data_IF_425759861676
#
_entry.id   IF_425759861676
#
_cell.length_a   1.000
_cell.length_b   1.000
_cell.length_c   1.000
_cell.angle_alpha   90.00
_cell.angle_beta   90.00
_cell.angle_gamma   90.00
#
_symmetry.space_group_name_H-M   'P 1'
#
loop_
_entity.id
_entity.type
_entity.pdbx_description
1 polymer ?
#
# COMPACT_ATOMS: atom_id res chain seq x y z
N UNK A 1 6.49 -27.67 -18.80
CA UNK A 1 6.67 -26.31 -17.76
C UNK A 1 5.01 -26.67 -16.82
N UNK A 2 6.17 -27.01 -15.42
CA UNK A 2 5.31 -27.65 -14.35
C UNK A 2 4.02 -26.85 -14.16
N UNK A 3 2.62 -27.57 -13.93
CA UNK A 3 1.42 -26.56 -13.95
C UNK A 3 1.75 -26.53 -12.02
N UNK A 4 2.26 -25.21 -11.92
CA UNK A 4 2.28 -24.52 -10.67
C UNK A 4 0.81 -24.86 -9.67
N UNK A 5 0.44 -25.52 -8.79
CA UNK A 5 -0.62 -25.37 -8.18
C UNK A 5 -0.37 -24.86 -6.89
N UNK A 6 -1.30 -24.13 -6.31
CA UNK A 6 -1.23 -23.42 -5.26
C UNK A 6 -2.46 -23.66 -3.88
N UNK A 7 -2.12 -23.31 -2.83
CA UNK A 7 -3.43 -23.93 -2.31
C UNK A 7 -3.99 -22.70 -1.00
N UNK A 8 -5.25 -23.12 -0.66
CA UNK A 8 -5.54 -21.82 0.24
C UNK A 8 -4.77 -21.97 1.22
N UNK A 9 -4.64 -20.28 1.84
CA UNK A 9 -3.35 -19.56 2.50
C UNK A 9 -2.36 -19.60 2.33
N UNK A 10 -2.01 -20.23 1.19
CA UNK A 10 -0.62 -19.91 0.52
C UNK A 10 -0.27 -18.58 0.30
N UNK A 11 0.75 -17.95 0.17
CA UNK A 11 1.54 -17.07 0.35
C UNK A 11 2.07 -16.96 -1.18
N UNK A 12 2.26 -16.00 -1.97
CA UNK A 12 2.50 -15.65 -3.33
C UNK A 12 2.71 -14.40 -3.86
N UNK A 13 3.24 -14.01 -4.82
CA UNK A 13 3.23 -13.11 -5.48
C UNK A 13 2.43 -12.92 -6.26
N UNK A 14 1.45 -11.76 -6.87
CA UNK A 14 1.03 -11.76 -7.97
C UNK A 14 1.60 -10.57 -9.15
N UNK A 15 1.69 -11.06 -10.67
CA UNK A 15 1.81 -10.40 -11.28
C UNK A 15 1.16 -9.45 -11.75
N UNK A 16 1.14 -7.77 -11.66
CA UNK A 16 -0.38 -6.69 -11.69
C UNK A 16 0.35 -6.16 -12.91
N UNK A 17 -0.39 -5.59 -14.22
CA UNK A 17 0.06 -4.69 -15.04
C UNK A 17 0.33 -3.69 -14.45
N UNK A 18 1.35 -3.30 -15.03
CA UNK A 18 2.46 -1.59 -14.79
C UNK A 18 2.66 -1.61 -13.42
N UNK A 19 2.38 -2.78 -12.65
CA UNK A 19 3.71 -2.76 -10.46
C UNK A 19 4.22 -3.88 -10.67
N UNK A 20 5.62 -3.94 -9.92
CA UNK A 20 6.20 -4.97 -9.43
C UNK A 20 5.29 -6.29 -9.02
N UNK A 21 5.81 -6.79 -8.82
CA UNK A 21 5.07 -8.42 -8.67
C UNK A 21 4.65 -8.14 -7.10
N UNK A 22 3.32 -8.31 -6.60
CA UNK A 22 2.67 -7.59 -5.26
C UNK A 22 2.48 -9.33 -4.54
N UNK A 23 2.98 -8.60 -3.07
CA UNK A 23 2.37 -9.70 -2.39
C UNK A 23 1.18 -9.90 -2.17
N UNK A 24 0.67 -11.57 -2.03
CA UNK A 24 -0.80 -11.82 -1.88
C UNK A 24 -1.27 -12.89 -1.10
N UNK A 25 -2.11 -13.25 -0.60
CA UNK A 25 -2.42 -14.79 -0.08
C UNK A 25 -3.44 -15.05 -0.67
N UNK A 26 -3.39 -16.36 -1.00
CA UNK A 26 -4.34 -17.29 -1.87
C UNK A 26 -5.36 -17.85 -0.81
N UNK A 27 -6.46 -16.68 -1.11
CA UNK A 27 -8.39 -16.88 -0.56
C UNK A 27 -9.16 -17.95 -1.00
N UNK A 28 -9.26 -18.10 -2.17
CA UNK A 28 -9.68 -19.57 -2.67
C UNK A 28 -9.24 -20.07 -4.11
N UNK A 29 -9.83 -21.16 -4.45
CA UNK A 29 -9.36 -21.76 -5.95
C UNK A 29 -10.58 -21.86 -6.83
N UNK A 30 -11.09 -21.10 -7.91
CA UNK A 30 -11.71 -21.40 -8.91
C UNK A 30 -11.40 -23.09 -10.18
N UNK A 31 -11.96 -23.27 -10.19
CA UNK A 31 -11.33 -24.67 -11.03
C UNK A 31 -12.70 -24.84 -12.11
N UNK A 32 -13.23 -23.78 -12.29
CA UNK A 32 -14.39 -23.85 -13.46
C UNK A 32 -14.04 -23.86 -14.97
N UNK A 33 -12.44 -23.43 -15.11
CA UNK A 33 -12.30 -23.30 -16.73
C UNK A 33 -10.52 -24.42 -16.45
N UNK A 34 -10.34 -24.67 -17.89
CA UNK A 34 -9.83 -25.30 -18.42
C UNK A 34 -7.88 -24.55 -17.37
N UNK A 35 -7.94 -23.26 -17.19
CA UNK A 35 -7.12 -22.79 -16.58
C UNK A 35 -7.40 -22.68 -15.45
N UNK A 36 -6.50 -23.09 -14.25
CA UNK A 36 -6.94 -22.80 -12.89
C UNK A 36 -6.74 -21.14 -12.49
N UNK A 37 -7.54 -20.61 -12.14
CA UNK A 37 -8.36 -19.56 -11.54
C UNK A 37 -7.87 -19.26 -10.14
N UNK A 38 -6.81 -17.92 -9.28
CA UNK A 38 -7.02 -17.85 -7.99
C UNK A 38 -7.99 -16.87 -7.41
N UNK A 39 -8.82 -16.64 -6.56
CA UNK A 39 -8.73 -15.99 -5.79
C UNK A 39 -7.60 -15.27 -4.65
N UNK A 40 -6.84 -14.03 -5.15
CA UNK A 40 -5.86 -13.87 -4.13
C UNK A 40 -5.71 -12.50 -3.44
N UNK A 41 -5.58 -12.51 -2.03
CA UNK A 41 -6.01 -10.85 -1.21
C UNK A 41 -4.61 -10.11 -1.51
N UNK A 42 -4.46 -9.31 -1.63
CA UNK A 42 -3.20 -8.68 -1.77
C UNK A 42 -2.92 -7.56 -0.58
N UNK A 43 -1.63 -7.98 -0.24
CA UNK A 43 -1.59 -7.31 1.18
C UNK A 43 -1.52 -5.25 0.98
N UNK A 44 -1.33 -4.55 2.05
CA UNK A 44 -1.34 -3.25 1.91
C UNK A 44 -2.53 -2.57 0.95
N UNK A 45 -3.11 -2.81 -0.22
CA UNK A 45 -3.93 -2.64 -0.94
C UNK A 45 -5.44 -2.98 -0.56
N UNK A 46 -5.46 -4.30 0.53
CA UNK A 46 -6.63 -4.81 1.08
C UNK A 46 -7.27 -5.42 0.27
N UNK A 47 -7.40 -5.69 -1.10
CA UNK A 47 -8.55 -6.48 -2.26
C UNK A 47 -7.92 -7.65 -2.52
N UNK A 48 -9.21 -8.17 -2.72
CA UNK A 48 -9.26 -9.46 -3.04
C UNK A 48 -9.42 -9.73 -4.95
N UNK A 49 -8.74 -10.44 -5.74
CA UNK A 49 -8.38 -10.27 -6.69
C UNK A 49 -8.72 -11.17 -7.44
N UNK A 50 -9.00 -12.06 -8.30
CA UNK A 50 -8.56 -12.72 -9.32
C UNK A 50 -7.45 -13.28 -10.51
N UNK A 51 -6.84 -14.14 -10.38
CA UNK A 51 -5.87 -14.61 -11.20
C UNK A 51 -5.48 -15.72 -11.88
N UNK A 52 -5.29 -15.58 -12.99
CA UNK A 52 -4.74 -16.98 -13.71
C UNK A 52 -3.29 -17.78 -12.93
N UNK A 53 -3.07 -19.18 -12.85
CA UNK A 53 -1.95 -19.30 -12.19
C UNK A 53 -0.38 -18.71 -12.97
N UNK A 54 -0.54 -18.45 -14.13
CA UNK A 54 0.41 -18.16 -14.65
C UNK A 54 0.88 -16.86 -14.56
N UNK A 55 0.15 -15.97 -13.95
CA UNK A 55 0.44 -14.28 -13.14
C UNK A 55 0.47 -14.67 -11.60
N UNK A 56 0.86 -15.60 -11.27
CA UNK A 56 0.82 -16.09 -9.68
C UNK A 56 3.10 -16.74 -9.43
N UNK A 57 3.66 -16.23 -8.68
CA UNK A 57 5.12 -17.03 -8.42
C UNK A 57 4.80 -17.13 -6.93
N UNK A 58 5.72 -18.01 -6.25
CA UNK A 58 5.78 -18.49 -5.44
C UNK A 58 6.47 -17.62 -4.16
N UNK A 59 5.61 -17.08 -3.40
CA UNK A 59 6.55 -16.41 -2.27
C UNK A 59 7.99 -16.56 -2.06
N UNK A 60 8.46 -17.45 -1.83
CA UNK A 60 10.25 -17.78 -1.44
C UNK A 60 11.41 -17.55 -2.61
N UNK A 61 10.84 -17.68 -4.11
CA UNK A 61 11.44 -17.62 -5.19
C UNK A 61 11.42 -16.48 -5.52
N UNK A 62 10.80 -15.55 -4.90
CA UNK A 62 10.64 -13.84 -5.44
C UNK A 62 11.59 -13.20 -4.59
N UNK A 63 11.07 -13.02 -3.32
CA UNK A 63 12.23 -12.77 -2.39
C UNK A 63 13.77 -12.23 -2.68
N UNK A 64 13.87 -13.50 -3.48
CA UNK A 64 15.86 -13.56 -3.49
C UNK A 64 15.76 -13.14 -4.58
N UNK A 65 15.08 -12.33 -5.71
CA UNK A 65 14.87 -11.75 -7.09
C UNK A 65 15.13 -10.34 -7.00
N UNK A 66 13.89 -9.89 -6.35
CA UNK A 66 13.71 -8.48 -6.31
C UNK A 66 13.39 -7.88 -5.69
N UNK A 67 14.12 -7.66 -4.37
CA UNK A 67 13.95 -6.89 -2.85
C UNK A 67 14.81 -5.74 -3.53
N UNK A 68 15.48 -5.60 -4.05
CA UNK A 68 16.32 -4.26 -4.32
C UNK A 68 16.49 -3.47 -5.07
N UNK A 69 15.02 -3.92 -6.00
CA UNK A 69 14.39 -2.54 -7.37
C UNK A 69 13.47 -1.55 -6.64
N UNK A 70 12.48 -2.38 -5.68
CA UNK A 70 11.18 -1.94 -5.25
C UNK A 70 11.20 -1.26 -3.92
N UNK A 71 11.98 -1.01 -3.68
CA UNK A 71 11.94 0.01 -2.00
C UNK A 71 11.38 0.70 -1.61
N UNK A 72 11.62 2.00 -2.47
CA UNK A 72 11.22 3.47 -2.81
C UNK A 72 9.64 3.22 -2.69
N UNK A 73 8.46 2.33 -2.66
CA UNK A 73 7.43 2.33 -2.36
C UNK A 73 6.67 1.77 -0.92
N UNK A 74 6.32 3.05 0.12
CA UNK A 74 5.94 2.67 1.15
C UNK A 74 4.60 1.39 1.40
N UNK A 75 4.13 1.55 0.36
CA UNK A 75 2.79 0.64 0.62
C UNK A 75 3.41 -0.69 -0.10
N UNK A 76 4.77 -0.84 -0.67
CA UNK A 76 4.94 -2.69 -1.28
C UNK A 76 5.62 -2.71 0.09
N UNK A 77 6.58 -2.19 0.98
CA UNK A 77 6.99 -2.38 1.88
C UNK A 77 5.89 -2.83 2.91
N UNK A 78 5.34 -1.73 3.34
CA UNK A 78 4.24 -2.29 4.40
C UNK A 78 3.85 -3.30 3.66
N UNK A 79 2.96 -3.88 2.35
CA UNK A 79 2.48 -4.92 2.20
C UNK A 79 3.57 -6.21 2.47
N UNK A 80 4.85 -5.89 2.40
CA UNK A 80 5.64 -7.13 2.74
C UNK A 80 5.97 -7.71 3.81
N UNK A 81 5.80 -6.34 4.37
CA UNK A 81 5.49 -6.34 6.48
C UNK A 81 4.26 -7.19 6.62
N UNK A 82 3.05 -6.83 5.98
CA UNK A 82 2.20 -7.67 6.24
C UNK A 82 2.44 -8.56 5.94
N UNK A 83 2.62 -9.39 4.86
CA UNK A 83 2.90 -10.71 4.43
C UNK A 83 3.61 -11.63 5.12
N UNK A 84 4.50 -11.04 5.33
CA UNK A 84 5.56 -11.80 6.58
C UNK A 84 5.45 -11.74 8.10
N UNK A 85 4.12 -10.95 8.37
CA UNK A 85 3.61 -11.18 9.96
C UNK A 85 2.54 -11.89 9.76
N UNK A 86 1.68 -11.82 8.71
CA UNK A 86 0.71 -13.24 8.30
C UNK A 86 2.12 -14.28 7.68
N UNK A 87 2.95 -14.97 7.76
CA UNK A 87 3.38 -15.95 7.24
C UNK A 87 3.90 -16.46 9.20
N UNK A 88 4.64 -15.30 9.97
CA UNK A 88 5.14 -15.99 11.17
C UNK A 88 3.60 -15.74 11.88
N UNK A 89 2.82 -15.59 12.04
CA UNK A 89 0.99 -15.80 12.54
C UNK A 89 0.90 -17.31 12.00
N UNK A 90 0.61 -17.71 11.11
CA UNK A 90 0.68 -18.97 10.42
C UNK A 90 1.70 -20.39 11.01
N UNK A 91 2.96 -19.62 11.57
CA UNK A 91 3.92 -20.75 11.66
C UNK A 91 3.89 -20.95 13.39
N UNK A 92 3.81 -19.96 13.86
CA UNK A 92 3.31 -19.94 15.37
C UNK A 92 2.21 -20.82 15.79
N UNK A 93 1.03 -20.47 14.89
CA UNK A 93 -0.50 -20.83 15.41
C UNK A 93 -0.32 -22.98 14.81
N UNK A 94 0.48 -22.99 14.08
CA UNK A 94 0.19 -24.55 13.56
C UNK A 94 1.50 -24.91 14.71
N UNK A 95 2.67 -24.64 15.08
CA UNK A 95 3.40 -24.75 16.20
C UNK A 95 2.13 -24.72 18.04
N UNK A 96 1.53 -24.19 17.89
CA UNK A 96 0.91 -24.15 19.25
C UNK A 96 -0.35 -25.44 19.24
N UNK A 97 -0.69 -25.65 18.17
CA UNK A 97 -1.44 -26.64 17.75
C UNK A 97 -0.70 -27.84 17.96
N UNK A 98 0.32 -28.26 16.88
CA UNK A 98 1.22 -29.69 17.30
C UNK A 98 1.59 -29.91 18.90
N UNK A 99 2.16 -28.65 19.53
CA UNK A 99 2.17 -28.64 21.47
C UNK A 99 1.26 -28.89 21.99
N UNK A 100 -0.16 -28.56 21.13
CA UNK A 100 -1.47 -29.35 21.77
C UNK A 100 -1.87 -30.71 21.53
N UNK A 101 -1.36 -31.17 20.56
CA UNK A 101 -1.81 -32.63 20.48
C UNK A 101 -0.95 -33.45 20.96
N UNK A 102 0.07 -32.94 21.34
CA UNK A 102 1.35 -33.17 22.43
C UNK A 102 1.37 -33.41 24.05
N UNK A 103 -0.13 -32.46 24.61
CA UNK A 103 0.09 -32.56 25.81
C UNK A 103 -1.56 -33.48 26.30
N UNK A 104 -1.95 -33.69 25.05
CA UNK A 104 -3.86 -34.32 25.04
C UNK A 104 -3.19 -36.16 24.57
N UNK A 105 -2.21 -35.92 23.92
CA UNK A 105 -1.55 -38.12 24.24
C UNK A 105 -0.95 -38.04 25.28
N UNK A 106 -0.42 -37.01 25.79
CA UNK A 106 0.36 -37.23 27.53
C UNK A 106 -0.51 -37.74 28.22
N UNK A 107 -2.05 -36.90 28.33
CA UNK A 107 -2.93 -36.67 29.32
C UNK A 107 -3.91 -38.31 28.94
N UNK A 108 -3.10 -39.79 29.24
CA UNK A 108 -4.02 -41.33 29.97
C UNK A 108 -3.75 -41.32 31.35
N UNK A 109 -4.63 -41.16 31.96
CA UNK A 109 -5.25 -41.74 33.33
C UNK A 109 -4.62 -41.95 34.44
N UNK A 110 -5.13 -41.07 35.03
CA UNK A 110 -5.27 -41.81 37.19
C UNK A 110 -7.04 -41.70 37.21
N UNK A 111 -7.11 -42.78 38.21
CA UNK A 111 -8.12 -43.10 38.47
C UNK A 111 -8.73 -42.21 39.44
N UNK A 112 -10.19 -41.78 39.82
CA UNK A 112 -10.98 -40.97 40.61
C UNK A 112 -10.26 -40.00 41.41
N UNK A 113 -11.19 -38.93 41.55
CA UNK A 113 -11.34 -38.14 42.09
C UNK A 113 -11.63 -36.58 41.86
N UNK A 114 -12.59 -36.37 42.16
CA UNK A 114 -13.83 -35.21 42.65
C UNK A 114 -12.96 -33.72 41.47
N UNK A 115 -13.70 -33.56 40.53
CA UNK A 115 -13.21 -32.23 39.70
C UNK A 115 -14.00 -30.37 40.53
N UNK A 116 -13.46 -29.82 40.80
CA UNK A 116 -13.41 -28.78 40.95
C UNK A 116 -12.94 -27.74 39.86
N UNK A 117 -13.83 -26.51 39.60
CA UNK A 117 -13.53 -25.47 38.49
C UNK A 117 -12.52 -24.42 39.27
N UNK A 118 -11.66 -24.53 38.04
CA UNK A 118 -10.84 -22.73 38.21
C UNK A 118 -11.14 -21.88 36.51
N UNK A 119 -12.42 -21.43 36.60
CA UNK A 119 -12.65 -20.57 35.07
C UNK A 119 -11.25 -19.52 35.58
N UNK A 120 -10.74 -19.59 34.38
CA UNK A 120 -9.72 -18.62 34.07
C UNK A 120 -10.22 -17.76 32.74
N UNK A 121 -10.62 -16.65 32.55
CA UNK A 121 -11.25 -15.92 31.60
C UNK A 121 -10.03 -15.33 30.91
N UNK A 122 -9.55 -15.49 30.08
CA UNK A 122 -8.83 -14.76 28.56
C UNK A 122 -9.29 -14.26 27.39
N UNK A 123 -9.25 -13.42 27.57
CA UNK A 123 -10.07 -12.30 26.54
C UNK A 123 -10.00 -13.25 25.07
N UNK A 124 -10.74 -13.67 24.23
CA UNK A 124 -10.95 -13.67 23.00
C UNK A 124 -10.66 -12.74 22.38
N UNK A 125 -9.83 -12.80 21.23
CA UNK A 125 -9.17 -11.62 20.21
C UNK A 125 -10.65 -11.63 19.17
N UNK A 126 -11.35 -10.81 18.84
CA UNK A 126 -12.71 -10.64 17.97
C UNK A 126 -12.67 -11.32 16.96
N UNK A 127 -12.90 -12.19 17.13
CA UNK A 127 -12.86 -13.54 16.06
C UNK A 127 -13.16 -12.88 14.67
N UNK A 128 -12.44 -13.72 13.54
CA UNK A 128 -12.41 -12.98 11.97
C UNK A 128 -13.74 -12.56 11.36
N UNK A 129 -14.96 -13.26 12.03
CA UNK A 129 -16.07 -13.20 11.09
C UNK A 129 -16.43 -11.89 11.23
N UNK A 130 -16.40 -10.73 12.22
CA UNK A 130 -16.84 -9.49 12.50
C UNK A 130 -16.22 -8.57 10.94
N UNK A 131 -15.09 -9.36 10.07
CA UNK A 131 -14.30 -8.61 8.77
C UNK A 131 -14.67 -8.89 8.17
N UNK A 132 -16.04 -10.11 7.53
CA UNK A 132 -16.59 -10.15 7.05
C UNK A 132 -17.57 -9.57 6.11
N UNK A 133 -18.06 -9.06 6.25
CA UNK A 133 -19.78 -8.33 5.95
C UNK A 133 -19.44 -7.30 5.16
N UNK A 134 -17.84 -6.48 4.80
CA UNK A 134 -17.87 -5.46 4.18
C UNK A 134 -16.49 -5.54 2.86
N UNK A 135 -16.16 -6.77 2.65
CA UNK A 135 -15.06 -7.39 1.54
C UNK A 135 -16.05 -7.45 0.47
N UNK A 136 -16.11 -6.52 -0.46
CA UNK A 136 -16.81 -6.41 -2.08
C UNK A 136 -15.75 -7.77 -2.63
N UNK A 137 -16.10 -8.14 -3.12
CA UNK A 137 -16.10 -9.54 -4.63
C UNK A 137 -16.71 -8.64 -5.69
N UNK A 138 -15.24 -8.73 -6.39
CA UNK A 138 -15.58 -7.50 -7.47
C UNK A 138 -15.12 -8.79 -8.76
N UNK A 139 -16.43 -9.04 -9.40
CA UNK A 139 -16.73 -10.05 -10.35
C UNK A 139 -15.71 -9.47 -12.02
N UNK A 140 -15.20 -7.90 -11.87
CA UNK A 140 -14.82 -7.91 -13.32
C UNK A 140 -13.29 -7.27 -13.14
N UNK A 141 -12.32 -7.77 -13.39
CA UNK A 141 -11.04 -7.59 -13.72
C UNK A 141 -10.82 -6.35 -14.49
N UNK A 142 -10.99 -6.21 -15.71
CA UNK A 142 -11.00 -4.79 -15.93
C UNK A 142 -10.99 -3.47 -15.90
N UNK A 143 -12.60 -3.17 -15.35
CA UNK A 143 -12.68 -2.12 -14.06
C UNK A 143 -11.62 -2.09 -12.86
N UNK A 144 -11.57 -3.26 -12.33
CA UNK A 144 -10.50 -3.14 -11.55
C UNK A 144 -8.95 -2.53 -11.77
N UNK A 145 -8.48 -2.20 -12.67
CA UNK A 145 -7.06 -2.43 -13.35
C UNK A 145 -7.22 -0.68 -13.03
N UNK A 146 -8.05 0.00 -13.52
CA UNK A 146 -8.44 1.57 -13.65
C UNK A 146 -8.32 2.14 -12.05
N UNK A 147 -9.24 1.34 -11.59
CA UNK A 147 -9.58 1.76 -9.70
C UNK A 147 -8.38 1.23 -8.81
N UNK A 148 -7.48 0.48 -9.24
CA UNK A 148 -6.49 0.25 -8.52
C UNK A 148 -5.17 1.25 -8.88
N UNK A 149 -5.18 1.45 -10.38
CA UNK A 149 -4.60 2.68 -11.14
C UNK A 149 -4.67 4.02 -9.93
N UNK A 150 -5.84 4.27 -10.02
CA UNK A 150 -6.71 5.67 -9.72
C UNK A 150 -6.34 5.29 -7.89
N UNK A 151 -6.54 4.42 -6.79
CA UNK A 151 -5.90 4.14 -5.83
C UNK A 151 -4.20 4.49 -5.28
N UNK A 152 -3.35 3.93 -6.45
CA UNK A 152 -2.30 4.14 -6.67
C UNK A 152 -1.46 5.67 -6.37
N UNK A 153 -2.44 6.44 -7.66
CA UNK A 153 -1.98 7.49 -8.13
C UNK A 153 -2.97 8.74 -6.66
N UNK A 154 -4.06 8.09 -5.86
CA UNK A 154 -4.09 8.68 -4.89
C UNK A 154 -3.67 8.88 -3.94
N UNK A 155 -2.63 7.76 -3.38
CA UNK A 155 -1.76 7.38 -2.62
C UNK A 155 0.03 7.99 -2.98
N UNK A 156 0.26 8.22 -4.48
CA UNK A 156 1.26 9.13 -4.55
C UNK A 156 1.18 10.32 -4.63
N UNK A 157 0.04 11.21 -4.90
CA UNK A 157 -0.59 12.39 -5.13
C UNK A 157 -0.52 12.88 -3.19
N UNK A 158 -1.24 12.03 -2.46
CA UNK A 158 -0.59 12.72 -0.84
C UNK A 158 0.69 12.16 -0.43
N UNK A 159 1.24 11.74 -1.02
CA UNK A 159 2.59 11.76 -0.63
C UNK A 159 3.52 12.37 -1.48
N UNK A 160 3.37 12.96 -2.44
CA UNK A 160 3.85 14.23 -2.88
C UNK A 160 3.34 15.00 -2.42
N UNK A 161 1.98 15.72 -2.08
CA UNK A 161 1.50 16.81 -1.05
C UNK A 161 2.18 16.75 0.17
N UNK A 162 2.73 16.03 0.66
CA UNK A 162 3.03 15.57 2.06
C UNK A 162 4.83 16.29 1.73
N UNK A 163 5.32 15.80 1.12
CA UNK A 163 6.88 16.17 0.72
C UNK A 163 7.15 17.80 0.58
N UNK A 164 5.84 17.93 -0.36
CA UNK A 164 6.06 19.23 -0.82
C UNK A 164 5.85 20.35 0.43
N UNK A 165 4.49 20.13 1.54
CA UNK A 165 4.64 20.76 2.84
C UNK A 165 5.49 20.68 3.36
N UNK A 166 6.61 19.43 3.65
CA UNK A 166 7.63 19.88 4.73
C UNK A 166 8.52 20.37 4.19
N UNK A 167 8.86 20.66 2.44
CA UNK A 167 9.83 21.23 1.99
C UNK A 167 9.64 22.71 2.43
N UNK A 168 8.21 22.90 2.33
CA UNK A 168 7.60 24.42 1.72
C UNK A 168 7.84 24.68 3.41
N UNK A 169 8.15 24.24 4.82
CA UNK A 169 7.67 24.59 5.90
C UNK A 169 9.11 24.86 6.87
N UNK A 170 10.29 24.12 6.04
CA UNK A 170 11.27 23.64 6.87
C UNK A 170 12.32 24.80 6.86
N UNK A 171 13.25 25.49 8.26
CA UNK A 171 14.15 26.26 8.45
C UNK A 171 15.43 25.93 7.60
N UNK A 172 15.88 24.64 6.52
CA UNK A 172 16.81 24.57 5.63
C UNK A 172 15.69 24.06 4.31
N UNK A 173 15.61 25.57 3.45
CA UNK A 173 14.43 24.94 2.50
C UNK A 173 15.57 24.49 1.18
N UNK A 174 15.16 22.57 1.01
CA UNK A 174 15.29 22.04 0.05
C UNK A 174 14.65 22.42 -1.29
N UNK A 175 14.61 23.24 -1.56
CA UNK A 175 13.88 24.09 -2.62
C UNK A 175 13.99 23.12 -4.44
N UNK A 176 15.23 22.39 -4.37
CA UNK A 176 15.29 21.45 -5.39
C UNK A 176 14.60 20.40 -5.46
N UNK A 177 14.47 19.63 -4.19
CA UNK A 177 13.49 18.50 -3.80
C UNK A 177 12.08 18.61 -3.96
N UNK A 178 11.72 19.85 -3.85
CA UNK A 178 10.37 20.34 -3.43
C UNK A 178 9.94 20.50 -5.31
N UNK A 179 10.92 21.25 -5.70
CA UNK A 179 10.68 21.02 -7.70
C UNK A 179 10.88 19.52 -7.99
N UNK A 180 11.38 19.09 -7.63
CA UNK A 180 11.05 17.80 -8.40
C UNK A 180 10.00 17.06 -8.01
N UNK A 181 9.44 17.17 -6.47
CA UNK A 181 8.37 16.45 -5.98
C UNK A 181 7.12 17.24 -6.97
N UNK A 182 7.15 18.43 -7.42
CA UNK A 182 6.04 19.10 -7.81
C UNK A 182 6.21 18.81 -9.31
N UNK A 183 7.47 18.46 -10.19
CA UNK A 183 7.21 17.74 -11.58
C UNK A 183 6.76 16.55 -11.56
N UNK A 184 7.06 15.69 -10.22
CA UNK A 184 6.60 14.05 -10.28
C UNK A 184 4.90 14.54 -9.95
N UNK A 185 3.89 15.33 -9.37
CA UNK A 185 2.92 15.61 -8.83
C UNK A 185 2.09 15.69 -10.69
N UNK A 186 2.78 16.70 -10.95
CA UNK A 186 2.27 17.10 -12.24
C UNK A 186 1.89 15.97 -13.37
N UNK A 187 3.08 15.01 -13.18
CA UNK A 187 3.48 13.81 -14.34
C UNK A 187 2.11 12.40 -13.82
N UNK A 188 1.53 13.08 -12.60
CA UNK A 188 0.56 12.05 -12.07
C UNK A 188 -0.75 11.65 -13.05
N UNK A 189 -1.18 10.21 -13.23
CA UNK A 189 -2.40 10.77 -13.94
C UNK A 189 -3.45 10.83 -12.89
N UNK A 190 -4.07 11.85 -12.75
CA UNK A 190 -5.11 12.20 -11.75
C UNK A 190 -6.38 11.73 -12.19
N UNK A 191 -7.24 11.10 -11.76
CA UNK A 191 -8.50 11.13 -12.17
C UNK A 191 -9.99 12.46 -11.49
N UNK A 192 -10.63 12.71 -11.89
CA UNK A 192 -11.74 13.55 -11.17
C UNK A 192 -11.83 13.38 -9.57
N UNK A 193 -11.94 12.08 -9.99
CA UNK A 193 -12.36 11.03 -8.67
C UNK A 193 -11.60 11.43 -7.46
N UNK A 194 -10.00 11.25 -7.70
CA UNK A 194 -9.13 11.25 -6.75
C UNK A 194 -9.23 12.79 -6.46
N UNK A 195 -9.52 13.60 -7.21
CA UNK A 195 -9.36 15.18 -6.50
C UNK A 195 -10.16 15.93 -6.11
N UNK A 196 -11.42 15.06 -6.23
CA UNK A 196 -12.60 15.51 -5.80
C UNK A 196 -12.65 14.67 -3.90
N UNK A 197 -11.95 13.50 -3.72
CA UNK A 197 -12.16 13.33 -2.78
C UNK A 197 -10.61 14.14 -2.04
N UNK A 198 -9.64 15.06 -2.73
CA UNK A 198 -8.37 15.59 -1.84
C UNK A 198 -8.25 16.59 -2.01
N UNK A 199 -9.31 17.78 -1.67
CA UNK A 199 -9.29 19.01 -2.36
C UNK A 199 -7.80 19.68 -1.52
N UNK A 200 -7.73 19.46 -0.33
CA UNK A 200 -7.04 20.23 0.29
C UNK A 200 -5.19 20.66 -0.39
N UNK A 201 -5.32 19.53 -1.74
CA UNK A 201 -3.63 19.33 -2.76
C UNK A 201 -4.12 21.02 -3.57
N UNK A 202 -5.20 21.45 -3.65
CA UNK A 202 -5.22 22.77 -4.70
C UNK A 202 -4.79 23.70 -3.29
N UNK A 203 -5.33 23.78 -2.60
CA UNK A 203 -4.71 24.54 -1.22
C UNK A 203 -3.45 24.76 -1.06
N UNK A 204 -3.01 23.62 -1.17
CA UNK A 204 -0.89 23.47 -0.89
C UNK A 204 -0.70 24.11 -2.12
N UNK A 205 -1.44 24.01 -3.65
CA UNK A 205 -0.52 24.72 -5.10
C UNK A 205 -0.79 26.10 -4.46
N UNK A 206 -2.15 26.58 -4.24
CA UNK A 206 -2.51 27.87 -4.48
C UNK A 206 -1.67 28.86 -2.87
N UNK A 207 -1.32 27.98 -1.97
CA UNK A 207 -0.13 28.36 -0.73
C UNK A 207 1.09 28.82 -1.37
N UNK A 208 1.47 27.36 -2.52
CA UNK A 208 3.25 27.47 -3.38
C UNK A 208 3.14 28.38 -4.23
N UNK A 209 1.92 29.20 -5.06
CA UNK A 209 1.71 30.22 -5.71
C UNK A 209 2.35 31.36 -5.16
N UNK A 210 2.05 31.62 -3.92
CA UNK A 210 2.30 32.84 -3.11
C UNK A 210 3.30 32.30 -2.31
N UNK A 211 4.37 31.72 -2.38
CA UNK A 211 5.81 31.50 -1.91
C UNK A 211 7.22 32.07 -2.35
N UNK A 212 7.61 33.19 -1.43
CA UNK A 212 8.36 34.11 -1.85
C UNK A 212 9.49 33.94 -1.07
N UNK A 213 9.43 32.93 0.35
CA UNK A 213 10.61 32.61 0.78
C UNK A 213 10.75 33.09 1.51
N UNK A 214 11.24 32.70 3.05
CA UNK A 214 11.63 33.32 4.22
C UNK A 214 13.17 33.92 3.75
N UNK A 215 13.59 35.17 3.35
CA UNK A 215 14.50 35.72 2.91
C UNK A 215 15.15 36.66 3.93
N UNK A 216 14.07 36.82 4.54
CA UNK A 216 14.44 37.79 6.28
C UNK A 216 15.40 37.43 7.17
N UNK A 217 14.48 35.64 7.33
CA UNK A 217 15.25 34.53 8.26
C UNK A 217 16.11 33.59 7.70
N UNK A 218 16.63 33.43 7.03
CA UNK A 218 18.12 32.61 6.60
C UNK A 218 18.89 34.11 6.41
N UNK A 219 20.03 33.99 7.00
CA UNK A 219 21.46 34.50 6.72
C UNK A 219 21.84 34.12 5.35
N UNK A 220 21.43 34.26 4.42
CA UNK A 220 22.17 33.95 3.16
C UNK A 220 22.74 35.02 2.76
N UNK A 221 24.20 34.15 1.94
CA UNK A 221 24.91 34.66 1.16
C UNK A 221 24.03 35.89 -0.28
N UNK A 222 25.06 36.67 -0.67
CA UNK A 222 23.83 37.36 -2.15
C UNK A 222 23.90 36.34 -3.42
N UNK A 223 25.09 35.34 -3.36
CA UNK A 223 24.25 34.39 -4.29
C UNK A 223 23.69 33.30 -3.94
N UNK A 224 23.37 32.88 -2.72
CA UNK A 224 22.28 31.92 -2.65
C UNK A 224 20.56 32.31 -2.32
N UNK A 225 20.41 33.74 -2.32
CA UNK A 225 19.25 35.00 -1.97
C UNK A 225 18.96 34.42 -3.71
N UNK A 226 20.04 34.91 -4.78
CA UNK A 226 19.69 35.08 -6.11
C UNK A 226 19.07 33.49 -6.36
N UNK A 227 19.41 32.34 -6.29
CA UNK A 227 19.55 30.80 -6.40
C UNK A 227 17.98 30.90 -5.93
N UNK A 228 17.73 31.40 -4.72
CA UNK A 228 16.51 31.23 -4.07
C UNK A 228 15.30 31.64 -4.78
N UNK A 229 15.45 33.11 -5.24
CA UNK A 229 14.57 33.88 -5.99
C UNK A 229 14.60 33.14 -7.22
N UNK A 230 15.40 32.44 -7.85
CA UNK A 230 15.33 31.73 -8.95
C UNK A 230 14.21 30.59 -9.04
N UNK A 231 14.61 29.82 -7.98
CA UNK A 231 14.23 28.34 -7.66
C UNK A 231 12.16 28.56 -7.21
N UNK A 232 12.55 29.94 -6.58
CA UNK A 232 10.95 30.03 -5.85
C UNK A 232 10.20 30.63 -7.17
N UNK A 233 10.76 31.59 -8.53
CA UNK A 233 10.27 31.69 -9.29
C UNK A 233 9.54 30.68 -10.40
N UNK A 234 10.63 29.45 -10.48
CA UNK A 234 10.01 28.32 -10.78
C UNK A 234 9.19 27.43 -10.36
N UNK A 235 9.42 27.41 -8.91
CA UNK A 235 7.84 26.34 -8.30
C UNK A 235 6.74 27.40 -8.22
N UNK A 236 6.66 28.68 -8.26
CA UNK A 236 5.35 29.20 -8.76
C UNK A 236 4.80 29.32 -10.11
N UNK A 237 5.82 29.24 -10.97
CA UNK A 237 5.29 28.63 -12.24
C UNK A 237 4.34 27.67 -12.41
N UNK A 238 4.63 26.45 -11.76
CA UNK A 238 5.40 25.22 -11.53
C UNK A 238 3.83 24.97 -11.30
N UNK A 239 3.19 25.13 -9.97
CA UNK A 239 2.41 25.55 -9.19
C UNK A 239 1.19 25.59 -9.83
N UNK A 240 1.46 27.00 -10.37
CA UNK A 240 0.03 27.44 -11.26
C UNK A 240 -0.26 26.74 -12.86
N UNK A 241 0.83 26.81 -13.06
CA UNK A 241 0.71 25.33 -14.08
C UNK A 241 -0.59 23.95 -13.98
N UNK A 242 0.21 23.29 -12.38
CA UNK A 242 -0.50 22.28 -12.65
C UNK A 242 -1.70 22.44 -11.71
N UNK A 243 -2.08 23.63 -10.75
CA UNK A 243 -3.25 24.05 -10.46
C UNK A 243 -4.05 24.50 -11.58
N UNK A 244 -3.81 24.89 -12.48
CA UNK A 244 -4.89 25.25 -13.95
C UNK A 244 -5.41 23.85 -14.54
N UNK A 245 -4.38 22.80 -14.10
CA UNK A 245 -4.11 21.26 -15.34
C UNK A 245 -5.50 20.53 -13.96
N UNK A 246 -5.45 20.54 -12.52
CA UNK A 246 -5.77 20.44 -11.90
C UNK A 246 -7.67 20.95 -11.84
N UNK A 247 -7.51 21.98 -12.27
CA UNK A 247 -8.93 22.75 -11.73
C UNK A 247 -10.10 22.74 -13.22
N UNK A 248 -8.95 22.42 -14.30
CA UNK A 248 -9.66 21.44 -15.73
C UNK A 248 -10.01 20.34 -15.13
N UNK A 249 -9.38 19.49 -14.90
CA UNK A 249 -9.90 17.71 -14.34
C UNK A 249 -11.08 18.19 -13.25
N UNK A 250 -11.19 18.94 -12.97
CA UNK A 250 -12.82 18.80 -11.64
C UNK A 250 -13.70 19.81 -12.47
N UNK A 251 -13.21 20.50 -13.23
CA UNK A 251 -14.20 21.05 -13.94
C UNK A 251 -15.39 20.20 -15.64
N UNK A 252 -14.03 19.52 -15.96
CA UNK A 252 -14.31 19.21 -17.25
C UNK A 252 -16.16 18.47 -16.69
N UNK A 253 -17.27 18.10 -17.23
CA UNK A 253 -18.03 17.68 -17.14
C UNK A 253 -18.11 15.78 -17.12
#
# INVERSE_FOLDING_TARGET
MESSSFTKNQLVFARIHGYPCWPGKIYDSSRISKVPHYIVFLYGFDVVMKFSASKLQYYGDYIQKNTARVCDLLLYAKALEDAQKDFYFSQIQSLQEEASITYETKACKFPNGKASIIENEKSHPPSLKTLVEKKRIVEHPESLNADLGDLYNEINLLRYDYHIKSYSSLKKVNLKKCFTYLCKLRKLHVTKFVLNRNPQILLTLEQLQKYAGDCSRWKLTSEDRKNLFHFAKKIRKLANLTLRFFKQIVSSK
#
